data_IF_449471834774
#
_entry.id   IF_449471834774
#
_cell.length_a   1.000
_cell.length_b   1.000
_cell.length_c   1.000
_cell.angle_alpha   90.00
_cell.angle_beta   90.00
_cell.angle_gamma   90.00
#
_symmetry.space_group_name_H-M   'P 1'
#
loop_
_entity.id
_entity.type
_entity.pdbx_description
1 polymer ?
#
# COMPACT_ATOMS: atom_id res chain seq x y z
N UNK A 1 7.69 7.66 22.32
CA UNK A 1 6.96 6.98 21.43
C UNK A 1 5.47 7.54 21.03
N UNK A 2 4.40 7.85 22.11
CA UNK A 2 3.44 8.32 21.76
C UNK A 2 3.27 9.65 20.96
N UNK A 3 4.57 10.75 21.08
CA UNK A 3 3.98 11.69 20.70
C UNK A 3 4.25 11.69 19.04
N UNK A 4 5.05 10.77 18.30
CA UNK A 4 4.87 10.23 17.01
C UNK A 4 3.50 10.13 16.22
N UNK A 5 2.73 9.40 17.05
CA UNK A 5 1.11 9.17 16.84
C UNK A 5 0.58 10.78 16.38
N UNK A 6 0.65 11.67 17.10
CA UNK A 6 -0.19 12.76 16.90
C UNK A 6 1.22 14.12 15.71
N UNK A 7 2.07 13.90 15.32
CA UNK A 7 2.69 14.68 14.28
C UNK A 7 1.69 15.02 13.24
N UNK A 8 2.12 15.67 12.88
CA UNK A 8 1.18 16.35 11.75
C UNK A 8 0.51 15.37 10.64
N UNK A 9 1.74 14.29 10.15
CA UNK A 9 1.93 13.21 8.93
C UNK A 9 1.13 11.96 9.84
N UNK A 10 1.20 11.84 11.01
CA UNK A 10 0.01 10.87 11.86
C UNK A 10 -1.36 11.21 11.21
N UNK A 11 -1.52 12.62 11.35
CA UNK A 11 -2.86 13.26 11.81
C UNK A 11 -3.03 13.39 10.37
N UNK A 12 -2.58 13.53 8.90
CA UNK A 12 -2.65 13.11 7.29
C UNK A 12 -3.24 11.90 7.31
N UNK A 13 -2.10 10.70 7.50
CA UNK A 13 -2.70 9.36 7.42
C UNK A 13 -3.67 9.02 8.32
N UNK A 14 -4.06 9.62 9.50
CA UNK A 14 -5.49 9.22 10.06
C UNK A 14 -6.15 9.69 9.31
N UNK A 15 -6.31 10.92 8.67
CA UNK A 15 -7.27 11.99 7.82
C UNK A 15 -7.42 11.07 6.35
N UNK A 16 -6.72 10.15 6.13
CA UNK A 16 -6.76 9.63 4.92
C UNK A 16 -7.79 8.65 5.10
N UNK A 17 -7.21 7.91 6.28
CA UNK A 17 -7.46 6.59 6.67
C UNK A 17 -9.04 6.76 7.26
N UNK A 18 -9.39 8.19 7.89
CA UNK A 18 -10.63 8.24 8.29
C UNK A 18 -11.48 9.01 7.14
N UNK A 19 -11.19 9.35 6.38
CA UNK A 19 -12.63 10.20 5.19
C UNK A 19 -12.37 8.97 4.63
N UNK A 20 -11.60 8.05 4.05
CA UNK A 20 -11.82 6.69 3.55
C UNK A 20 -12.77 6.10 4.23
N UNK A 21 -12.11 5.27 5.59
CA UNK A 21 -13.52 4.81 6.16
C UNK A 21 -14.75 5.34 6.63
N UNK A 22 -14.91 6.75 6.94
CA UNK A 22 -15.51 7.32 6.74
C UNK A 22 -17.33 7.90 5.64
N UNK A 23 -15.88 7.56 4.69
CA UNK A 23 -16.86 7.48 3.49
C UNK A 23 -17.71 5.86 2.76
N UNK A 24 -17.03 5.14 4.05
CA UNK A 24 -17.48 3.38 3.46
C UNK A 24 -18.70 3.23 4.54
N UNK A 25 -18.49 3.78 5.73
CA UNK A 25 -19.76 4.18 7.12
C UNK A 25 -20.48 4.96 6.87
N UNK A 26 -20.44 6.00 5.95
CA UNK A 26 -21.56 7.49 5.49
C UNK A 26 -22.53 6.73 4.41
N UNK A 27 -22.20 5.43 4.20
CA UNK A 27 -23.11 4.36 2.88
C UNK A 27 -24.16 4.40 3.96
N UNK A 28 -24.66 4.52 4.98
CA UNK A 28 -25.24 4.17 5.81
C UNK A 28 -26.67 4.88 5.76
N UNK A 29 -26.08 6.33 5.80
CA UNK A 29 -26.75 7.30 5.88
C UNK A 29 -27.71 7.34 4.33
N UNK A 30 -27.26 6.64 3.43
CA UNK A 30 -27.98 6.70 1.90
C UNK A 30 -28.81 5.54 2.21
N UNK A 31 -28.24 3.97 3.12
CA UNK A 31 -29.14 2.57 2.96
C UNK A 31 -30.49 2.81 3.53
N UNK A 32 -30.60 3.75 4.83
CA UNK A 32 -31.72 4.07 5.15
C UNK A 32 -32.76 4.79 4.49
N UNK A 33 -32.27 5.07 2.99
CA UNK A 33 -33.43 6.09 2.63
C UNK A 33 -33.66 5.26 1.54
N UNK A 34 -33.19 3.93 1.84
CA UNK A 34 -33.46 2.86 0.21
C UNK A 34 -34.32 1.44 0.39
N UNK A 35 -35.94 1.61 0.50
CA UNK A 35 -36.26 0.21 0.72
C UNK A 35 -35.49 -0.70 0.12
N UNK A 36 -34.85 -1.80 1.07
CA UNK A 36 -34.72 -2.98 0.39
C UNK A 36 -35.72 -3.95 -0.43
N UNK A 37 -35.20 -3.62 -1.94
CA UNK A 37 -35.72 -4.96 -2.36
C UNK A 37 -35.31 -6.30 -2.31
N UNK A 38 -36.41 -6.85 -1.72
CA UNK A 38 -36.28 -8.15 -0.80
C UNK A 38 -36.65 -9.42 -2.17
N UNK A 39 -36.02 -9.58 -2.97
CA UNK A 39 -36.14 -10.53 -4.24
C UNK A 39 -36.26 -11.73 -3.13
N UNK A 40 -36.99 -12.73 -4.10
CA UNK A 40 -37.37 -13.77 -3.05
C UNK A 40 -36.94 -15.44 -2.84
N UNK A 41 -35.43 -15.27 -2.89
CA UNK A 41 -34.06 -15.85 -2.48
C UNK A 41 -33.87 -16.05 -1.12
N UNK A 42 -34.39 -16.37 -0.41
CA UNK A 42 -34.13 -15.74 1.26
C UNK A 42 -32.43 -15.77 1.85
N UNK A 43 -31.44 -15.98 1.42
CA UNK A 43 -30.54 -16.00 0.96
C UNK A 43 -28.85 -15.26 0.96
N UNK A 44 -29.41 -14.54 -0.32
CA UNK A 44 -28.07 -13.79 -1.11
C UNK A 44 -28.90 -12.43 -1.90
N UNK A 45 -28.75 -11.25 -0.98
CA UNK A 45 -29.71 -10.43 -1.66
C UNK A 45 -28.76 -8.90 -1.51
N UNK A 46 -27.77 -8.50 -2.64
CA UNK A 46 -27.43 -7.24 -2.81
C UNK A 46 -26.48 -6.18 -2.02
N UNK A 47 -25.24 -6.86 -1.27
CA UNK A 47 -24.41 -6.11 -0.05
C UNK A 47 -23.38 -5.62 -1.76
N UNK A 48 -22.93 -6.01 -2.58
CA UNK A 48 -21.81 -5.67 -3.75
C UNK A 48 -22.62 -4.46 -4.30
N UNK A 49 -23.98 -4.54 -4.35
CA UNK A 49 -24.72 -3.37 -5.33
C UNK A 49 -24.55 -2.25 -4.39
N UNK A 50 -24.76 -1.64 -3.38
CA UNK A 50 -24.71 -0.67 -2.15
C UNK A 50 -23.46 -0.39 -1.78
N UNK A 51 -22.72 -1.19 -1.84
CA UNK A 51 -21.05 -0.82 -2.10
C UNK A 51 -20.55 -0.18 -3.44
N UNK A 52 -21.24 -0.45 -4.49
CA UNK A 52 -21.04 -0.23 -5.83
C UNK A 52 -20.07 0.72 -6.03
N UNK A 53 -20.77 1.77 -5.64
CA UNK A 53 -20.93 3.61 -5.27
C UNK A 53 -18.84 3.61 -5.11
N UNK A 54 -19.23 2.72 -3.77
CA UNK A 54 -17.72 3.01 -2.82
C UNK A 54 -16.95 2.68 -3.05
N UNK A 55 -17.12 0.87 -3.61
CA UNK A 55 -15.90 0.10 -4.75
C UNK A 55 -15.55 0.79 -5.48
N UNK A 56 -16.15 1.62 -6.03
CA UNK A 56 -15.78 2.14 -7.64
C UNK A 56 -15.01 3.39 -7.51
N UNK A 57 -15.31 4.64 -6.61
CA UNK A 57 -14.92 5.97 -5.97
C UNK A 57 -13.35 5.27 -5.49
N UNK A 58 -13.18 4.15 -4.55
CA UNK A 58 -12.35 3.45 -3.96
C UNK A 58 -11.37 3.23 -5.03
N UNK A 59 -11.60 2.42 -5.74
CA UNK A 59 -10.77 2.09 -7.06
C UNK A 59 -9.73 3.25 -7.74
N UNK A 60 -10.67 4.26 -8.08
CA UNK A 60 -10.78 6.05 -8.65
C UNK A 60 -9.16 6.18 -8.09
N UNK A 61 -10.17 6.32 -6.28
CA UNK A 61 -9.19 7.29 -5.84
C UNK A 61 -7.11 6.63 -5.57
N UNK A 62 -7.30 5.03 -5.53
CA UNK A 62 -5.98 4.42 -5.71
C UNK A 62 -5.58 4.29 -6.75
N UNK A 63 -6.04 4.70 -7.74
CA UNK A 63 -5.26 4.81 -9.23
C UNK A 63 -4.40 6.16 -9.05
N UNK A 64 -5.28 6.97 -9.00
CA UNK A 64 -4.81 8.39 -8.37
C UNK A 64 -3.98 8.88 -7.66
N UNK A 65 -4.23 8.28 -6.37
CA UNK A 65 -3.24 8.11 -5.17
C UNK A 65 -1.85 7.14 -5.80
N UNK A 66 -1.70 5.75 -6.64
CA UNK A 66 -0.54 5.90 -7.20
C UNK A 66 0.40 6.51 -8.27
N UNK A 67 -0.66 7.13 -9.26
CA UNK A 67 0.34 8.06 -9.94
C UNK A 67 0.54 9.55 -8.94
N UNK A 68 0.14 9.95 -7.84
CA UNK A 68 0.43 11.28 -7.26
C UNK A 68 1.76 10.22 -6.50
N UNK A 69 1.56 9.33 -5.79
CA UNK A 69 3.08 9.13 -5.26
C UNK A 69 3.89 8.72 -5.70
N UNK A 70 3.53 8.40 -7.14
CA UNK A 70 4.87 7.84 -8.09
C UNK A 70 5.43 9.23 -8.76
N UNK A 71 4.52 10.26 -9.09
CA UNK A 71 4.82 11.22 -9.40
C UNK A 71 6.32 11.85 -8.23
N UNK A 72 5.60 12.40 -7.14
CA UNK A 72 5.75 13.05 -6.06
C UNK A 72 6.75 12.44 -5.24
N UNK A 73 7.24 10.90 -5.97
CA UNK A 73 8.21 10.27 -4.52
C UNK A 73 9.52 11.05 -4.69
N UNK A 74 9.78 11.13 -5.97
CA UNK A 74 11.05 11.41 -6.02
C UNK A 74 11.76 13.20 -5.64
N UNK A 75 10.22 13.89 -4.99
CA UNK A 75 10.91 15.02 -4.62
C UNK A 75 10.20 15.19 -2.93
N UNK A 76 9.63 14.33 -2.82
CA UNK A 76 8.58 14.18 -1.61
C UNK A 76 9.26 12.99 -0.66
N UNK A 77 10.32 11.98 -0.89
CA UNK A 77 10.30 10.84 -0.80
C UNK A 77 10.55 10.37 0.76
N UNK A 78 11.05 11.65 1.52
CA UNK A 78 11.10 10.89 2.93
C UNK A 78 9.59 11.31 3.55
N UNK A 79 8.72 12.42 3.39
CA UNK A 79 7.42 12.46 3.68
C UNK A 79 6.32 11.28 3.41
N UNK A 80 6.80 10.70 2.30
CA UNK A 80 5.68 9.70 1.68
C UNK A 80 6.53 8.32 2.69
N UNK A 81 7.93 8.28 3.06
CA UNK A 81 8.49 7.44 3.76
C UNK A 81 8.12 7.40 5.13
N UNK A 82 7.80 8.34 5.55
CA UNK A 82 7.42 8.72 7.04
C UNK A 82 5.41 8.67 7.05
N UNK A 83 4.49 8.31 5.92
CA UNK A 83 3.23 7.89 5.68
C UNK A 83 3.29 6.58 6.07
N UNK A 84 4.20 6.15 5.08
CA UNK A 84 3.84 4.59 4.50
C UNK A 84 4.60 4.23 6.31
N UNK A 85 5.23 4.23 6.38
CA UNK A 85 5.95 3.91 7.86
C UNK A 85 4.90 4.13 8.98
N UNK A 86 4.35 5.58 8.87
CA UNK A 86 3.16 5.24 10.34
C UNK A 86 1.90 5.02 9.67
N UNK A 87 1.75 4.80 8.73
CA UNK A 87 0.13 3.86 7.94
C UNK A 87 0.92 2.76 8.28
N UNK A 88 1.99 1.92 8.04
CA UNK A 88 2.12 0.49 8.33
C UNK A 88 1.96 -0.34 9.95
N UNK A 89 1.76 0.87 11.19
CA UNK A 89 1.36 0.70 12.45
C UNK A 89 -0.18 0.81 12.59
N UNK A 90 -0.54 1.58 11.60
CA UNK A 90 -1.90 2.61 12.07
C UNK A 90 -3.31 1.03 11.07
N UNK A 91 -2.28 0.58 9.82
CA UNK A 91 -2.88 -0.19 9.13
C UNK A 91 -4.05 -1.15 9.89
N UNK A 92 -3.37 -1.86 10.78
CA UNK A 92 -3.94 -3.40 11.85
C UNK A 92 -5.45 -2.36 12.58
N UNK A 93 -5.20 -1.69 12.56
CA UNK A 93 -6.00 -0.59 13.52
C UNK A 93 -7.16 -0.47 12.74
N UNK A 94 -6.80 0.42 11.55
CA UNK A 94 -8.02 0.65 10.66
C UNK A 94 -8.62 -0.65 10.31
N UNK A 95 -8.00 -1.60 10.01
CA UNK A 95 -8.59 -2.58 9.82
C UNK A 95 -9.61 -3.53 10.59
N UNK A 96 -9.12 -3.76 11.51
CA UNK A 96 -9.48 -3.66 12.83
C UNK A 96 -11.12 -3.15 13.07
N UNK A 97 -10.60 -2.11 13.31
CA UNK A 97 -12.27 -1.22 13.56
C UNK A 97 -13.06 -1.66 12.00
N UNK A 98 -12.48 -1.07 11.04
CA UNK A 98 -13.56 -1.53 9.58
C UNK A 98 -14.15 -2.73 9.58
N UNK A 99 -13.17 -3.89 10.05
CA UNK A 99 -14.11 -5.16 10.08
C UNK A 99 -14.84 -5.45 11.07
N UNK A 100 -15.17 -4.93 12.32
CA UNK A 100 -15.81 -4.68 13.56
C UNK A 100 -17.02 -4.09 13.17
N UNK A 101 -16.96 -3.19 12.34
CA UNK A 101 -18.27 -2.18 11.70
C UNK A 101 -19.01 -2.81 11.05
N UNK A 102 -17.96 -3.23 9.79
CA UNK A 102 -18.71 -4.12 8.88
C UNK A 102 -19.82 -5.43 9.41
N UNK A 103 -19.18 -6.06 10.01
CA UNK A 103 -19.25 -7.13 10.57
C UNK A 103 -20.76 -6.84 11.23
N UNK A 104 -20.80 -6.04 12.02
CA UNK A 104 -21.80 -5.28 12.99
C UNK A 104 -23.28 -4.89 12.21
N UNK A 105 -22.68 -4.23 10.78
CA UNK A 105 -23.74 -3.58 10.26
C UNK A 105 -24.33 -4.61 9.09
N UNK A 106 -23.56 -5.97 8.78
CA UNK A 106 -24.42 -6.80 7.83
C UNK A 106 -24.07 -7.35 7.83
N UNK A 107 -23.98 -8.59 9.20
CA UNK A 107 -24.12 -9.55 9.83
C UNK A 107 -22.62 -10.58 9.59
N UNK A 108 -23.20 -12.03 10.13
CA UNK A 108 -22.17 -12.88 10.21
C UNK A 108 -21.23 -14.01 8.77
N UNK A 109 -21.94 -13.27 7.75
CA UNK A 109 -21.36 -13.50 6.47
C UNK A 109 -19.99 -12.52 6.08
N UNK A 110 -19.91 -11.77 7.11
CA UNK A 110 -18.58 -10.92 6.91
C UNK A 110 -17.24 -11.24 7.96
N UNK A 111 -17.88 -12.42 8.46
CA UNK A 111 -16.79 -12.85 9.15
C UNK A 111 -15.24 -13.48 9.04
N UNK A 112 -15.49 -13.53 7.30
CA UNK A 112 -14.59 -13.88 6.62
C UNK A 112 -13.90 -12.91 6.30
N UNK A 113 -13.82 -11.57 6.27
CA UNK A 113 -12.94 -10.50 6.59
C UNK A 113 -11.98 -10.26 7.33
N UNK A 114 -12.37 -11.04 8.48
CA UNK A 114 -11.55 -11.07 9.49
C UNK A 114 -9.98 -12.16 9.16
N UNK A 115 -9.90 -13.09 8.19
CA UNK A 115 -8.64 -13.24 7.40
C UNK A 115 -7.98 -12.30 6.67
N UNK A 116 -8.21 -11.46 6.63
CA UNK A 116 -7.61 -10.18 5.96
C UNK A 116 -6.73 -9.57 6.63
N UNK A 117 -6.62 -9.81 8.38
CA UNK A 117 -5.33 -9.50 9.57
C UNK A 117 -4.36 -9.88 9.48
N UNK A 118 -3.84 -11.57 8.70
CA UNK A 118 -2.65 -11.85 8.20
C UNK A 118 -2.06 -11.14 7.21
N UNK A 119 -2.77 -11.44 6.02
CA UNK A 119 -2.01 -10.13 5.16
C UNK A 119 -2.02 -9.03 4.92
N UNK A 120 -2.86 -8.03 5.99
CA UNK A 120 -2.57 -6.78 6.19
C UNK A 120 -1.33 -6.67 7.40
N UNK A 121 -1.11 -7.52 8.34
CA UNK A 121 0.23 -8.02 9.27
C UNK A 121 1.57 -8.11 7.89
N UNK A 122 1.27 -9.02 7.14
CA UNK A 122 2.44 -9.61 6.26
C UNK A 122 3.18 -8.51 5.70
N UNK A 123 1.96 -7.67 4.85
CA UNK A 123 2.10 -6.60 4.45
C UNK A 123 2.91 -4.60 4.84
N UNK A 124 2.18 -4.69 6.05
CA UNK A 124 2.82 -4.10 7.02
C UNK A 124 4.08 -4.03 7.42
N UNK A 125 4.60 -5.44 7.42
CA UNK A 125 5.73 -5.52 7.97
C UNK A 125 6.76 -5.39 6.92
N UNK A 126 6.23 -5.87 5.48
CA UNK A 126 7.22 -5.53 4.40
C UNK A 126 7.33 -3.99 3.90
N UNK A 127 6.20 -3.21 4.56
CA UNK A 127 6.22 -1.54 4.55
C UNK A 127 7.01 -0.86 5.31
N UNK A 128 7.32 -1.18 6.94
CA UNK A 128 7.96 -0.66 7.49
C UNK A 128 9.54 -1.18 6.88
N UNK A 129 10.01 -2.18 6.81
CA UNK A 129 11.16 -2.19 6.38
C UNK A 129 11.54 -1.78 4.92
N UNK A 130 10.49 -1.17 3.78
CA UNK A 130 10.63 -0.60 2.78
C UNK A 130 11.37 1.13 3.55
N UNK A 131 11.26 1.16 4.12
CA UNK A 131 10.98 3.08 4.39
C UNK A 131 12.36 2.78 5.25
N UNK A 132 12.66 1.46 5.60
CA UNK A 132 14.32 1.48 6.40
C UNK A 132 15.23 1.32 5.48
N UNK A 133 14.68 0.46 4.43
CA UNK A 133 16.14 0.21 3.57
C UNK A 133 16.08 1.12 2.74
N UNK A 134 15.15 1.95 2.59
CA UNK A 134 14.91 3.05 1.66
C UNK A 134 15.93 4.55 2.12
N UNK A 135 15.85 4.34 3.31
CA UNK A 135 16.19 5.77 4.39
C UNK A 135 17.58 6.32 3.71
N UNK A 136 18.78 5.03 3.60
CA UNK A 136 19.99 5.04 3.49
C UNK A 136 19.67 5.43 1.65
N UNK A 137 19.15 5.67 0.76
CA UNK A 137 19.07 5.98 -0.40
C UNK A 137 18.29 7.00 -0.70
N UNK A 138 17.44 7.58 0.26
CA UNK A 138 16.57 9.27 -0.20
C UNK A 138 17.12 10.07 -0.50
N UNK A 139 18.52 10.39 -0.24
CA UNK A 139 18.98 11.39 -0.82
C UNK A 139 19.49 11.79 -2.29
N UNK A 140 19.20 10.28 -2.81
CA UNK A 140 19.80 9.96 -3.74
C UNK A 140 18.65 10.12 -5.69
N UNK A 141 17.50 9.87 -4.41
CA UNK A 141 16.25 10.31 -5.29
C UNK A 141 15.78 12.30 -5.50
N UNK A 142 16.88 12.38 -4.47
CA UNK A 142 16.50 14.50 -4.37
C UNK A 142 16.69 15.01 -6.36
N UNK A 143 16.56 15.56 -6.30
CA UNK A 143 16.45 16.54 -8.08
C UNK A 143 16.40 15.08 -9.01
N UNK A 144 15.97 14.09 -8.84
CA UNK A 144 15.57 13.41 -10.24
C UNK A 144 15.15 13.84 -11.50
N UNK A 145 14.16 14.97 -10.97
CA UNK A 145 13.54 15.47 -12.42
C UNK A 145 14.46 16.22 -13.03
N UNK A 146 15.69 16.95 -12.09
CA UNK A 146 16.23 18.00 -13.07
C UNK A 146 17.39 17.56 -13.45
N UNK A 147 17.91 15.95 -13.10
CA UNK A 147 18.72 15.00 -13.74
C UNK A 147 18.23 14.36 -15.06
N UNK A 148 16.88 13.96 -14.99
CA UNK A 148 16.41 13.61 -16.36
C UNK A 148 15.87 14.68 -17.18
N UNK A 149 15.70 15.67 -17.22
CA UNK A 149 15.72 16.87 -17.85
C UNK A 149 17.02 17.29 -18.41
N UNK A 150 18.20 17.24 -17.42
CA UNK A 150 19.76 17.09 -18.08
C UNK A 150 20.16 16.06 -18.96
N UNK A 151 19.33 14.97 -18.91
CA UNK A 151 19.39 13.64 -19.83
C UNK A 151 19.00 13.94 -20.96
N UNK A 152 17.55 14.31 -21.58
CA UNK A 152 17.16 14.48 -22.78
C UNK A 152 17.94 16.04 -23.15
N UNK A 153 17.89 16.98 -22.05
CA UNK A 153 18.44 18.62 -23.31
C UNK A 153 20.40 17.97 -23.58
N UNK A 154 21.04 17.03 -22.61
CA UNK A 154 22.09 16.77 -23.37
C UNK A 154 22.46 15.60 -24.23
N UNK A 155 21.18 15.35 -25.07
CA UNK A 155 20.89 13.97 -25.73
C UNK A 155 22.63 13.66 -26.32
N UNK A 156 23.25 12.89 -25.83
CA UNK A 156 24.83 12.37 -26.73
C UNK A 156 24.60 10.72 -26.49
N UNK A 157 25.11 10.26 -28.04
CA UNK A 157 24.85 8.65 -28.03
C UNK A 157 26.26 8.27 -27.81
N UNK A 158 26.47 7.93 -26.13
CA UNK A 158 27.85 7.20 -25.67
C UNK A 158 27.85 6.26 -24.78
N UNK A 159 28.79 5.79 -24.22
CA UNK A 159 28.85 4.76 -23.21
C UNK A 159 27.99 5.33 -22.07
N UNK A 160 28.71 6.76 -21.16
CA UNK A 160 28.95 7.27 -20.69
C UNK A 160 27.41 7.66 -20.13
N UNK A 161 26.59 7.89 -21.14
CA UNK A 161 24.88 8.42 -21.23
C UNK A 161 24.31 7.59 -21.43
N UNK A 162 24.28 6.02 -22.02
CA UNK A 162 23.61 4.69 -21.17
C UNK A 162 24.22 4.38 -19.80
N UNK A 163 24.79 4.42 -19.29
CA UNK A 163 25.35 4.18 -17.57
C UNK A 163 24.55 5.39 -16.86
N UNK A 164 24.48 6.71 -17.54
CA UNK A 164 23.61 7.61 -16.29
C UNK A 164 22.18 7.49 -17.15
N UNK A 165 21.41 7.16 -17.51
CA UNK A 165 19.93 6.73 -18.27
C UNK A 165 19.78 5.61 -17.47
N UNK A 166 20.62 4.40 -16.90
CA UNK A 166 20.61 2.91 -16.32
C UNK A 166 20.39 3.57 -15.02
N UNK A 167 20.85 4.28 -14.46
CA UNK A 167 21.03 4.77 -12.99
C UNK A 167 19.59 5.72 -12.94
N UNK A 168 19.03 6.47 -13.97
CA UNK A 168 17.65 7.07 -13.84
C UNK A 168 16.78 5.98 -13.37
N UNK A 169 16.64 5.00 -15.07
CA UNK A 169 15.85 3.80 -15.09
C UNK A 169 15.94 2.96 -13.23
N UNK A 170 16.79 2.42 -13.02
CA UNK A 170 16.53 2.35 -11.54
C UNK A 170 16.27 3.34 -10.77
N UNK A 171 16.03 4.55 -10.53
CA UNK A 171 15.35 4.91 -9.64
C UNK A 171 14.08 5.20 -9.74
N UNK A 172 13.52 5.18 -11.24
CA UNK A 172 12.07 4.73 -11.37
C UNK A 172 11.69 3.57 -11.00
N UNK A 173 12.20 2.22 -11.37
CA UNK A 173 12.09 1.55 -10.88
C UNK A 173 11.63 1.13 -9.30
N UNK A 174 12.63 1.74 -8.66
CA UNK A 174 12.47 1.83 -7.10
C UNK A 174 11.36 2.31 -6.60
N UNK A 175 11.12 3.84 -7.24
CA UNK A 175 9.96 4.27 -7.11
C UNK A 175 8.52 3.52 -7.43
N UNK A 176 8.56 2.58 -8.63
CA UNK A 176 7.17 1.82 -8.51
C UNK A 176 7.32 0.80 -7.60
N UNK A 177 8.34 -0.05 -7.15
CA UNK A 177 8.54 -0.50 -6.12
C UNK A 177 8.00 -0.44 -4.80
N UNK A 178 8.44 1.06 -4.60
CA UNK A 178 7.92 2.13 -3.27
C UNK A 178 6.30 1.96 -2.85
N UNK A 179 5.82 2.23 -4.67
CA UNK A 179 4.16 2.88 -4.57
C UNK A 179 3.42 1.25 -4.43
N UNK A 180 4.02 0.15 -5.07
CA UNK A 180 3.11 -0.89 -5.04
C UNK A 180 3.32 -1.48 -3.88
N UNK A 181 4.43 -1.49 -3.03
CA UNK A 181 4.13 -1.78 -1.53
C UNK A 181 3.22 -0.85 -0.59
N UNK A 182 3.15 0.58 -1.17
CA UNK A 182 2.00 1.27 -0.47
C UNK A 182 0.76 0.82 -0.93
N UNK A 183 0.13 0.94 -2.28
CA UNK A 183 -0.92 0.42 -2.68
C UNK A 183 -1.54 -0.95 -2.21
N UNK A 184 -0.41 -2.19 -2.07
CA UNK A 184 -0.99 -3.15 -1.06
C UNK A 184 -1.35 -3.11 -0.31
N UNK A 185 -0.63 -2.47 0.84
CA UNK A 185 -1.12 -2.16 2.19
C UNK A 185 -2.49 -1.42 2.42
N UNK A 186 -2.55 -0.34 1.47
CA UNK A 186 -3.89 0.55 0.96
C UNK A 186 -5.17 -0.65 1.01
N UNK A 187 -4.79 -1.78 0.11
CA UNK A 187 -5.81 -2.50 -0.25
C UNK A 187 -6.05 -3.54 0.45
N UNK A 188 -5.32 -3.98 1.25
CA UNK A 188 -5.33 -5.18 2.38
C UNK A 188 -6.10 -4.44 3.67
N UNK A 189 -5.58 -3.53 4.13
CA UNK A 189 -6.01 -2.39 5.09
C UNK A 189 -7.75 -2.21 4.88
N UNK A 190 -8.28 -2.35 4.23
CA UNK A 190 -10.01 -1.72 3.17
C UNK A 190 -10.34 -2.74 2.59
N UNK A 191 -9.55 -3.95 2.42
CA UNK A 191 -10.19 -5.39 2.07
C UNK A 191 -11.24 -5.55 1.91
N UNK A 192 -12.07 -5.45 3.21
CA UNK A 192 -13.10 -5.08 3.77
C UNK A 192 -14.67 -4.65 3.12
N UNK A 193 -13.81 -3.88 2.20
CA UNK A 193 -14.89 -3.25 1.29
C UNK A 193 -15.71 -3.83 0.43
N UNK A 194 -15.57 -5.01 -0.21
CA UNK A 194 -16.10 -6.06 -1.29
C UNK A 194 -16.25 -7.26 -0.27
N UNK A 195 -17.00 -7.67 -0.39
CA UNK A 195 -18.03 -9.38 -0.17
C UNK A 195 -16.94 -10.42 -0.99
N UNK A 196 -16.28 -11.05 -0.34
CA UNK A 196 -15.75 -12.06 -0.91
C UNK A 196 -16.04 -13.50 -0.27
N UNK A 197 -16.09 -14.64 -1.36
CA UNK A 197 -16.09 -16.08 -0.59
C UNK A 197 -15.03 -16.05 0.12
N UNK A 198 -14.45 -16.70 0.46
CA UNK A 198 -13.06 -17.93 0.87
C UNK A 198 -12.34 -17.91 -0.23
N UNK A 199 -12.62 -18.52 -1.20
CA UNK A 199 -11.53 -18.45 -2.22
C UNK A 199 -10.99 -16.99 -3.23
N UNK A 200 -12.05 -16.43 -2.95
CA UNK A 200 -11.71 -15.02 -3.64
C UNK A 200 -10.73 -14.15 -2.50
N UNK A 201 -10.91 -14.59 -0.87
CA UNK A 201 -10.03 -13.90 0.15
C UNK A 201 -8.88 -14.60 -0.10
N UNK A 202 -8.61 -15.58 -0.18
CA UNK A 202 -7.40 -16.09 -0.91
C UNK A 202 -6.75 -15.74 -1.79
N UNK A 203 -7.18 -15.40 -3.12
CA UNK A 203 -6.94 -15.10 -3.88
C UNK A 203 -6.50 -13.80 -4.00
N UNK A 204 -7.18 -13.11 -3.52
CA UNK A 204 -6.40 -11.93 -3.05
C UNK A 204 -5.86 -11.59 -2.21
N UNK A 205 -5.75 -12.33 -1.62
CA UNK A 205 -4.61 -12.21 -0.10
C UNK A 205 -3.47 -12.75 -1.34
N UNK A 206 -3.18 -13.96 -1.54
CA UNK A 206 -2.11 -14.53 -2.59
C UNK A 206 -1.64 -13.11 -3.57
N UNK A 207 -2.23 -12.57 -4.31
CA UNK A 207 -1.78 -11.15 -5.36
C UNK A 207 -1.27 -10.21 -4.62
N UNK A 208 -1.79 -9.71 -3.68
CA UNK A 208 -1.18 -8.41 -2.97
C UNK A 208 -0.31 -8.67 -2.21
N UNK A 209 -0.26 -9.50 -1.33
CA UNK A 209 0.95 -10.03 -0.93
C UNK A 209 2.28 -10.11 -1.93
N UNK A 210 2.30 -10.72 -3.13
CA UNK A 210 3.00 -11.32 -4.62
C UNK A 210 3.37 -9.64 -4.36
N UNK A 211 2.71 -9.34 -5.15
CA UNK A 211 2.94 -7.65 -5.33
C UNK A 211 3.54 -7.18 -4.36
N UNK A 212 3.63 -6.84 -2.99
CA UNK A 212 3.88 -6.25 -2.36
C UNK A 212 5.18 -6.82 -2.32
N UNK A 213 5.65 -8.14 -1.99
CA UNK A 213 7.01 -8.82 -1.85
C UNK A 213 7.87 -8.37 -3.30
N UNK A 214 7.53 -8.08 -4.43
CA UNK A 214 7.48 -7.96 -5.26
C UNK A 214 8.11 -6.02 -5.07
N UNK A 215 7.16 -5.39 -4.58
CA UNK A 215 7.52 -4.06 -4.77
C UNK A 215 8.51 -3.53 -3.19
N UNK A 216 7.66 -4.58 -2.90
CA UNK A 216 9.28 -4.53 -1.40
C UNK A 216 11.25 -4.94 -1.49
N UNK A 217 11.18 -6.05 -2.84
CA UNK A 217 12.35 -6.11 -3.22
C UNK A 217 13.15 -4.99 -4.04
N UNK A 218 12.07 -4.61 -5.01
CA UNK A 218 12.67 -3.50 -6.07
C UNK A 218 13.10 -2.22 -5.07
N UNK A 219 11.76 -1.68 -4.01
CA UNK A 219 12.00 -0.29 -3.54
C UNK A 219 13.51 -0.48 -2.48
N UNK A 220 13.85 -1.67 -1.97
CA UNK A 220 14.84 -2.02 -1.09
C UNK A 220 16.34 -2.22 -2.16
N UNK A 221 16.09 -1.21 -3.57
CA UNK A 221 17.14 -1.37 -4.02
C UNK A 221 18.09 -2.48 -4.14
N UNK A 222 17.33 -3.43 -4.00
CA UNK A 222 18.11 -4.70 -4.38
C UNK A 222 18.54 -5.43 -5.88
N UNK A 223 17.98 -4.92 -6.76
CA UNK A 223 18.55 -5.28 -8.18
C UNK A 223 19.75 -4.04 -8.56
N UNK A 224 20.28 -3.36 -7.94
CA UNK A 224 21.01 -2.51 -8.19
C UNK A 224 22.20 -3.41 -6.69
N UNK A 225 22.16 -3.74 -5.69
CA UNK A 225 23.15 -4.54 -4.93
C UNK A 225 23.66 -5.79 -5.81
N UNK A 226 22.20 -6.41 -6.28
CA UNK A 226 22.87 -7.83 -6.89
C UNK A 226 23.85 -7.15 -8.37
N UNK A 227 23.46 -6.00 -9.00
CA UNK A 227 24.62 -5.45 -9.75
C UNK A 227 26.01 -5.80 -9.59
N UNK A 228 26.01 -4.85 -8.17
CA UNK A 228 27.46 -4.44 -7.46
C UNK A 228 27.99 -5.50 -6.51
N UNK A 229 27.32 -6.83 -6.63
CA UNK A 229 27.82 -8.04 -5.92
C UNK A 229 27.72 -7.64 -4.32
N UNK A 230 26.88 -6.88 -3.86
CA UNK A 230 26.71 -6.89 -2.99
C UNK A 230 25.68 -7.72 -1.93
N UNK A 231 26.25 -8.83 -2.01
CA UNK A 231 25.32 -10.07 -1.31
C UNK A 231 25.30 -9.82 -0.39
N UNK A 232 25.60 -9.36 0.83
CA UNK A 232 25.60 -9.42 1.90
C UNK A 232 23.89 -8.53 2.40
N UNK A 233 23.66 -7.82 1.75
CA UNK A 233 22.86 -6.42 1.56
C UNK A 233 21.23 -7.06 1.01
N UNK A 234 21.86 -8.18 -0.14
CA UNK A 234 20.77 -8.79 -0.48
C UNK A 234 19.84 -9.95 0.63
N UNK A 235 21.45 -10.50 1.05
CA UNK A 235 20.41 -11.43 2.28
C UNK A 235 19.39 -10.89 3.75
N UNK A 236 20.24 -9.37 3.74
CA UNK A 236 20.03 -8.83 4.69
C UNK A 236 18.08 -7.93 4.32
N UNK A 237 17.98 -7.79 2.99
CA UNK A 237 16.86 -7.41 2.68
C UNK A 237 15.74 -8.65 2.83
N UNK A 238 16.24 -10.04 2.27
CA UNK A 238 15.38 -11.14 2.72
C UNK A 238 14.73 -11.72 3.62
N UNK A 239 15.94 -11.40 4.87
CA UNK A 239 15.84 -12.08 6.12
C UNK A 239 15.13 -11.05 7.35
N UNK A 240 15.28 -9.54 6.75
CA UNK A 240 14.86 -8.13 7.75
C UNK A 240 13.50 -8.79 7.54
N UNK A 241 12.52 -8.86 6.99
CA UNK A 241 10.88 -9.08 7.75
C UNK A 241 10.49 -10.56 7.95
N UNK A 242 11.75 -11.42 7.59
CA UNK A 242 11.46 -12.57 8.36
C UNK A 242 11.81 -13.17 10.05
N UNK A 243 12.59 -12.24 10.28
CA UNK A 243 13.21 -11.92 11.28
C UNK A 243 12.06 -11.36 12.65
N UNK A 244 11.55 -10.34 12.02
CA UNK A 244 10.50 -9.48 12.85
C UNK A 244 9.55 -10.76 13.37
N UNK A 245 8.66 -12.13 12.72
CA UNK A 245 8.19 -13.12 12.35
C UNK A 245 8.99 -14.30 13.66
N UNK A 246 10.08 -14.42 13.47
CA UNK A 246 11.23 -14.98 14.40
C UNK A 246 11.08 -14.38 15.73
N UNK A 247 11.52 -13.29 15.95
CA UNK A 247 11.66 -12.57 17.16
C UNK A 247 10.79 -13.18 18.15
N UNK A 248 9.23 -13.12 17.99
CA UNK A 248 8.21 -13.49 18.48
C UNK A 248 8.42 -15.85 19.12
N UNK A 249 9.16 -15.92 18.68
CA UNK A 249 9.27 -17.43 19.37
C UNK A 249 11.30 -17.57 19.93
#
# INVERSE_FOLDING_TARGET
>A
MLENIFNFESIISIVFGSLVSFKALNVKGVINNQSPTINGDWNSVTYNNYMATTQKNFKYLWNVLFFIVFLLLPVWGVSFGMVLYSFSFLSLLFFLVGVAITVRNYGGGRVLDVFYIVLTLLISVLASYTVVNMDNFWVYYQGYYGRLFSAITSFTLSLSYIEYLTGLLNMLIVSFGFVMVFVSLMYSTFAYIKERDFDEVVKFSCYHFTVAVIGYVLASNTLWALKNNQLPYVLYVFHAPVSFFTSFF
#
